data_IF_408347776591
#
_entry.id   IF_408347776591
#
_cell.length_a   1.000
_cell.length_b   1.000
_cell.length_c   1.000
_cell.angle_alpha   90.00
_cell.angle_beta   90.00
_cell.angle_gamma   90.00
#
_symmetry.space_group_name_H-M   'P 1'
#
loop_
_entity.id
_entity.type
_entity.pdbx_description
1 polymer ?
#
# COMPACT_ATOMS: atom_id res chain seq x y z
N UNK A 1 -13.14 2.62 25.18
CA UNK A 1 -13.51 1.90 24.06
C UNK A 1 -13.08 1.54 22.61
N UNK A 2 -13.16 1.01 21.84
CA UNK A 2 -12.18 1.34 20.88
C UNK A 2 -12.24 2.55 19.97
N UNK A 3 -13.64 3.51 20.17
CA UNK A 3 -13.40 4.39 19.44
C UNK A 3 -12.81 5.85 20.15
N UNK A 4 -11.91 5.60 21.29
CA UNK A 4 -11.32 6.52 22.12
C UNK A 4 -10.59 6.04 21.74
N UNK A 5 -9.81 5.04 21.75
CA UNK A 5 -8.60 4.66 20.99
C UNK A 5 -7.94 5.15 19.73
N UNK A 6 -8.68 4.80 18.83
CA UNK A 6 -8.73 4.70 17.06
C UNK A 6 -8.65 6.34 17.27
N UNK A 7 -9.67 7.33 17.80
CA UNK A 7 -9.33 8.69 17.51
C UNK A 7 -8.06 9.14 18.61
N UNK A 8 -7.29 8.79 19.63
CA UNK A 8 -6.04 8.88 20.22
C UNK A 8 -5.03 8.25 19.18
N UNK A 9 -5.16 7.29 18.28
CA UNK A 9 -3.84 7.01 17.66
C UNK A 9 -3.89 7.88 16.22
N UNK A 10 -5.19 8.57 16.04
CA UNK A 10 -5.52 8.92 14.58
C UNK A 10 -4.65 10.66 14.94
N UNK A 11 -5.00 10.81 16.00
CA UNK A 11 -4.54 12.16 16.73
C UNK A 11 -2.85 12.32 17.13
N UNK A 12 -2.04 11.31 17.63
CA UNK A 12 -1.08 11.17 17.53
C UNK A 12 0.00 10.67 16.21
N UNK A 13 -0.94 10.10 15.25
CA UNK A 13 -0.16 10.08 13.61
C UNK A 13 -0.46 11.36 13.27
N UNK A 14 -1.60 12.43 13.19
CA UNK A 14 -1.33 13.66 12.77
C UNK A 14 -0.10 15.28 13.11
N UNK A 15 -0.03 14.52 14.10
CA UNK A 15 1.06 15.14 15.00
C UNK A 15 2.63 14.79 14.66
N UNK A 16 2.87 13.29 13.99
CA UNK A 16 3.85 12.86 14.38
C UNK A 16 4.17 12.50 12.70
N UNK A 17 5.07 13.34 12.07
CA UNK A 17 5.28 12.58 10.87
C UNK A 17 6.94 12.24 10.99
N UNK A 18 6.99 11.01 10.45
CA UNK A 18 8.54 10.00 10.58
C UNK A 18 9.20 10.66 9.49
N UNK A 19 8.68 11.52 8.73
CA UNK A 19 9.39 12.14 7.44
C UNK A 19 10.10 11.31 6.52
N UNK A 20 10.45 11.76 5.20
CA UNK A 20 10.96 10.96 4.01
C UNK A 20 9.75 10.55 3.13
N UNK A 21 9.83 9.20 2.99
CA UNK A 21 9.11 8.52 2.05
C UNK A 21 8.15 8.11 2.91
N UNK A 22 7.81 7.86 4.32
CA UNK A 22 6.70 7.49 4.98
C UNK A 22 5.69 8.49 5.79
N UNK A 23 6.51 9.81 5.46
CA UNK A 23 6.10 11.08 6.12
C UNK A 23 4.88 11.51 5.87
N UNK A 24 4.35 11.11 4.77
CA UNK A 24 2.80 11.58 4.17
C UNK A 24 2.01 10.66 4.68
N UNK A 25 2.21 9.50 4.80
CA UNK A 25 0.65 8.61 5.73
C UNK A 25 0.53 9.63 6.94
N UNK A 26 1.18 10.51 7.66
CA UNK A 26 0.59 11.12 8.59
C UNK A 26 -0.46 11.73 8.12
N UNK A 27 -0.46 11.96 6.77
CA UNK A 27 -1.70 13.12 5.96
C UNK A 27 -3.15 12.43 6.02
N UNK A 28 -2.74 11.28 5.66
CA UNK A 28 -3.62 10.16 5.72
C UNK A 28 -4.35 10.53 7.12
N UNK A 29 -4.16 10.55 8.16
CA UNK A 29 -4.65 10.52 9.46
C UNK A 29 -5.38 12.44 9.72
N UNK A 30 -4.52 13.11 9.00
CA UNK A 30 -5.20 14.41 9.18
C UNK A 30 -6.55 14.89 8.50
N UNK A 31 -6.44 13.75 7.71
CA UNK A 31 -7.67 14.13 6.30
C UNK A 31 -8.79 13.18 7.27
N UNK A 32 -8.62 11.73 7.83
CA UNK A 32 -9.59 11.15 8.19
C UNK A 32 -10.08 11.98 9.86
N UNK A 33 -9.52 12.92 10.56
CA UNK A 33 -9.74 13.93 11.46
C UNK A 33 -10.47 15.15 10.98
N UNK A 34 -10.96 15.46 9.34
CA UNK A 34 -11.22 16.72 8.80
C UNK A 34 -9.87 17.85 8.77
N UNK A 35 -8.59 17.83 9.18
CA UNK A 35 -7.91 18.68 9.07
C UNK A 35 -6.74 18.98 7.38
N UNK A 36 -6.70 20.42 7.17
CA UNK A 36 -6.13 20.45 6.14
C UNK A 36 -4.75 19.88 6.40
N UNK A 37 -4.11 18.89 4.85
CA UNK A 37 -2.70 18.24 4.87
C UNK A 37 -1.96 19.39 4.86
N UNK A 38 -0.92 19.08 5.07
CA UNK A 38 0.32 19.59 4.85
C UNK A 38 0.60 18.95 3.80
N UNK A 39 1.47 19.83 2.27
CA UNK A 39 1.47 19.43 1.20
C UNK A 39 2.94 19.14 1.74
N UNK A 40 3.88 19.66 1.95
CA UNK A 40 5.19 19.34 2.11
C UNK A 40 5.99 18.00 2.35
N UNK A 41 5.39 16.65 3.15
CA UNK A 41 5.38 15.56 3.11
C UNK A 41 5.22 14.55 1.71
N UNK A 42 4.05 15.43 0.93
CA UNK A 42 3.61 14.60 -0.43
C UNK A 42 4.72 14.94 -1.36
N UNK A 43 5.33 15.76 -1.38
CA UNK A 43 6.57 16.39 -2.55
C UNK A 43 7.86 15.73 -1.87
N UNK A 44 7.86 15.04 -0.79
CA UNK A 44 9.05 14.47 -0.24
C UNK A 44 8.93 12.44 -0.77
N UNK A 45 7.42 12.53 -0.80
CA UNK A 45 6.97 10.96 -1.59
C UNK A 45 6.84 11.06 -2.73
N UNK A 46 6.82 12.14 -3.57
CA UNK A 46 6.69 12.24 -5.08
C UNK A 46 8.41 12.33 -5.17
N UNK A 47 9.02 12.58 -4.80
CA UNK A 47 10.45 12.30 -5.14
C UNK A 47 11.10 10.75 -5.40
N UNK A 48 10.47 10.23 -4.19
CA UNK A 48 10.85 9.00 -4.43
C UNK A 48 10.55 8.10 -5.32
N UNK A 49 9.08 8.32 -5.69
CA UNK A 49 8.04 7.59 -7.19
C UNK A 49 9.33 8.18 -7.91
N UNK A 50 9.13 9.76 -8.22
CA UNK A 50 9.71 9.96 -10.08
C UNK A 50 11.04 9.93 -10.09
N UNK A 51 11.91 9.61 -8.50
CA UNK A 51 13.24 8.77 -9.07
C UNK A 51 13.33 7.55 -8.55
N UNK A 52 11.91 6.67 -9.04
CA UNK A 52 12.01 5.11 -9.27
C UNK A 52 13.26 4.43 -8.17
N UNK A 53 12.77 5.07 -6.85
CA UNK A 53 13.88 4.39 -5.79
C UNK A 53 12.92 3.13 -5.47
N UNK A 54 14.02 2.19 -4.59
CA UNK A 54 13.36 0.89 -3.81
C UNK A 54 12.14 1.21 -2.39
N UNK A 55 11.13 0.46 -2.83
CA UNK A 55 9.88 0.79 -1.92
C UNK A 55 9.21 2.13 -2.45
N UNK A 56 9.02 2.32 -3.68
CA UNK A 56 8.43 3.81 -4.35
C UNK A 56 6.50 2.96 -4.06
N UNK A 57 6.67 1.80 -4.61
CA UNK A 57 5.06 1.23 -4.42
C UNK A 57 4.31 1.03 -2.86
N UNK A 58 5.53 1.59 -1.80
CA UNK A 58 4.60 1.75 -0.59
C UNK A 58 4.17 2.87 -0.87
N UNK A 59 4.62 4.11 -1.16
CA UNK A 59 3.90 5.23 -1.54
C UNK A 59 2.92 5.58 -2.53
N UNK A 60 3.30 4.77 -3.35
CA UNK A 60 1.59 4.27 -4.69
C UNK A 60 0.19 3.72 -3.85
N UNK A 61 0.86 2.35 -2.91
CA UNK A 61 0.05 2.05 -1.93
C UNK A 61 -1.52 3.11 -0.91
N UNK A 62 -0.46 4.16 -0.88
CA UNK A 62 -0.95 5.00 0.49
C UNK A 62 -1.30 6.56 -0.27
N UNK A 63 -0.73 6.61 -1.54
CA UNK A 63 -1.33 7.68 -2.65
C UNK A 63 -2.51 6.91 -3.59
N UNK A 64 -2.98 6.07 -3.12
CA UNK A 64 -4.15 5.16 -4.34
C UNK A 64 -4.84 5.27 -2.84
N UNK A 65 -4.49 5.23 -1.53
CA UNK A 65 -5.89 5.26 -0.41
C UNK A 65 -6.28 6.40 0.03
N UNK A 66 -5.77 7.37 -0.72
CA UNK A 66 -6.11 9.01 -0.64
C UNK A 66 -6.83 9.43 -1.94
N UNK A 67 -6.69 8.55 -2.82
CA UNK A 67 -7.48 8.73 -4.05
C UNK A 67 -9.04 8.17 -3.52
N UNK A 68 -9.21 6.96 -3.17
CA UNK A 68 -10.11 6.04 -3.19
C UNK A 68 -11.09 6.69 -1.50
N UNK A 69 -10.23 7.42 -0.47
CA UNK A 69 -11.25 7.96 0.13
C UNK A 69 -11.39 9.34 0.46
N UNK A 70 -10.71 10.30 -0.47
CA UNK A 70 -10.30 11.51 0.17
C UNK A 70 -10.02 12.27 -1.20
N UNK A 71 -10.61 11.69 -2.01
CA UNK A 71 -10.25 12.76 -3.80
C UNK A 71 -11.04 14.10 -4.08
N UNK A 72 -12.14 13.47 -3.21
CA UNK A 72 -13.61 14.85 -3.66
C UNK A 72 -13.50 15.57 -2.33
N UNK A 73 -12.26 15.30 -0.78
CA UNK A 73 -12.07 15.74 0.44
C UNK A 73 -11.90 17.47 0.20
N UNK A 74 -12.88 18.68 1.17
CA UNK A 74 -12.51 20.31 0.99
C UNK A 74 -10.63 20.37 1.76
N UNK A 75 -10.26 18.84 2.51
CA UNK A 75 -9.03 19.24 3.26
C UNK A 75 -7.70 19.04 2.53
N UNK A 76 -8.06 18.93 0.70
CA UNK A 76 -6.59 18.42 0.18
C UNK A 76 -6.88 19.43 -1.07
N UNK A 77 -5.86 20.50 -1.52
CA UNK A 77 -6.03 20.90 -3.17
C UNK A 77 -6.61 20.08 -4.07
N UNK A 78 -6.80 20.61 -5.35
CA UNK A 78 -7.68 19.50 -6.47
C UNK A 78 -5.91 19.52 -7.21
N UNK A 79 -4.97 20.64 -7.09
CA UNK A 79 -3.65 20.87 -7.55
C UNK A 79 -2.93 19.60 -6.85
N UNK A 80 -2.97 19.02 -5.56
CA UNK A 80 -2.49 18.28 -5.14
C UNK A 80 -2.94 16.98 -5.75
N UNK A 81 -4.06 16.50 -5.60
CA UNK A 81 -4.95 15.55 -6.24
C UNK A 81 -4.64 15.29 -7.85
N UNK A 82 -4.17 16.16 -8.64
CA UNK A 82 -3.48 16.05 -9.86
C UNK A 82 -2.41 15.30 -10.11
N UNK A 83 -1.32 16.07 -8.10
CA UNK A 83 -0.67 15.59 -8.87
C UNK A 83 0.06 14.30 -8.86
N UNK A 84 -1.29 13.20 -7.40
CA UNK A 84 -1.38 12.50 -7.19
C UNK A 84 -1.63 11.22 -8.04
N UNK A 85 -2.33 11.67 -9.20
CA UNK A 85 -3.25 10.81 -10.27
C UNK A 85 -2.25 10.83 -11.70
N UNK A 86 -0.93 11.66 -11.92
CA UNK A 86 -0.56 11.59 -12.54
C UNK A 86 0.75 10.85 -12.19
N UNK A 87 1.35 10.62 -10.84
CA UNK A 87 2.13 9.60 -10.61
C UNK A 87 1.92 8.06 -10.62
N UNK A 88 0.28 7.96 -9.95
CA UNK A 88 -0.40 6.65 -10.36
C UNK A 88 -0.22 6.00 -11.82
N UNK A 89 -1.05 6.83 -12.63
CA UNK A 89 -0.78 6.57 -13.76
C UNK A 89 0.15 6.57 -15.09
N UNK A 90 1.70 7.35 -14.74
CA UNK A 90 3.03 7.28 -15.03
C UNK A 90 3.74 6.21 -13.92
N UNK A 91 3.12 5.53 -13.17
CA UNK A 91 4.08 4.33 -12.42
C UNK A 91 4.10 3.28 -13.02
N UNK A 92 6.02 2.51 -13.07
CA UNK A 92 5.44 1.20 -13.17
C UNK A 92 5.29 0.30 -12.50
N UNK A 93 4.14 -0.26 -12.66
CA UNK A 93 3.88 -1.41 -11.94
C UNK A 93 4.62 -2.92 -11.88
N UNK A 94 5.11 -3.62 -13.12
CA UNK A 94 5.92 -4.54 -13.32
C UNK A 94 7.24 -3.82 -14.11
N UNK A 95 7.92 -5.48 -13.20
CA UNK A 95 9.36 -5.53 -14.07
C UNK A 95 9.74 -5.92 -15.50
N UNK A 96 8.86 -6.01 -16.32
CA UNK A 96 8.56 -6.52 -17.57
C UNK A 96 8.23 -4.99 -18.48
N UNK A 97 7.57 -3.80 -18.21
CA UNK A 97 6.95 -2.85 -18.87
C UNK A 97 8.53 -1.89 -18.88
N UNK A 98 8.01 -1.14 -20.13
CA UNK A 98 9.14 -1.27 -21.40
C UNK A 98 9.88 -0.11 -20.90
N UNK A 99 9.17 0.93 -20.07
CA UNK A 99 10.12 2.38 -19.80
C UNK A 99 10.85 2.32 -18.49
N UNK A 100 11.94 2.55 -18.24
CA UNK A 100 12.75 2.72 -17.06
C UNK A 100 13.49 1.30 -16.55
N UNK A 101 14.11 1.74 -15.33
CA UNK A 101 14.99 0.08 -14.81
C UNK A 101 14.22 -0.53 -14.00
N UNK A 102 14.80 -2.04 -14.02
CA UNK A 102 14.33 -2.49 -12.46
C UNK A 102 15.11 -2.96 -11.52
N UNK A 103 15.88 -1.53 -10.89
CA UNK A 103 16.50 -1.43 -9.71
C UNK A 103 16.22 -1.44 -8.42
N UNK A 104 14.68 -1.53 -8.66
CA UNK A 104 13.49 -1.67 -7.50
C UNK A 104 13.85 -3.11 -7.04
N UNK A 105 12.67 -3.66 -6.12
CA UNK A 105 12.85 -5.01 -5.49
C UNK A 105 11.49 -4.63 -6.52
N UNK A 106 11.50 -6.00 -6.70
CA UNK A 106 10.23 -6.73 -7.52
C UNK A 106 9.51 -8.19 -6.80
N UNK A 107 10.62 -8.61 -6.33
CA UNK A 107 10.19 -10.48 -5.61
C UNK A 107 9.74 -10.37 -4.78
N UNK A 108 10.19 -9.64 -3.50
CA UNK A 108 10.41 -10.28 -2.29
C UNK A 108 8.87 -10.27 -2.43
N UNK A 109 7.91 -10.79 -1.17
CA UNK A 109 6.66 -11.38 -1.01
C UNK A 109 5.67 -9.93 -0.68
N UNK A 110 6.04 -9.54 0.25
CA UNK A 110 5.54 -8.15 0.15
C UNK A 110 5.36 -7.21 -0.76
N UNK A 111 6.46 -7.01 -1.60
CA UNK A 111 6.38 -6.25 -2.48
C UNK A 111 5.59 -6.73 -4.46
N UNK A 112 5.68 -7.68 -4.17
CA UNK A 112 4.50 -8.95 -5.08
C UNK A 112 3.04 -8.10 -4.75
N UNK A 113 2.72 -8.39 -3.97
CA UNK A 113 1.06 -8.04 -3.34
C UNK A 113 1.01 -6.37 -3.29
N UNK A 114 2.14 -5.85 -2.99
CA UNK A 114 1.86 -4.96 -3.61
C UNK A 114 1.60 -3.93 -4.68
N UNK A 115 2.87 -4.16 -5.25
CA UNK A 115 3.38 -3.86 -7.09
C UNK A 115 1.44 -3.81 -7.31
N UNK A 116 1.04 -5.46 -7.37
CA UNK A 116 -0.36 -5.62 -7.69
C UNK A 116 -1.78 -5.39 -7.22
N UNK A 117 -1.60 -5.04 -5.95
CA UNK A 117 -2.81 -4.71 -5.34
C UNK A 117 -3.08 -2.72 -6.10
N UNK A 118 -1.55 -2.05 -6.34
CA UNK A 118 -1.56 -0.97 -6.47
C UNK A 118 -2.19 -0.70 -8.73
N UNK A 119 -1.30 -1.80 -8.87
CA UNK A 119 -2.05 -1.90 -10.24
C UNK A 119 -3.40 -2.04 -10.53
N UNK A 120 -4.14 -3.08 -9.78
CA UNK A 120 -5.48 -3.24 -9.75
C UNK A 120 -6.05 -2.05 -9.27
N UNK A 121 -5.68 -1.36 -8.28
CA UNK A 121 -6.43 -0.37 -8.04
C UNK A 121 -6.29 1.21 -8.66
N UNK A 122 -5.55 1.18 -9.60
CA UNK A 122 -5.34 2.13 -9.94
C UNK A 122 -5.73 2.11 -11.21
N UNK A 123 -6.14 0.40 -11.93
CA UNK A 123 -7.16 0.42 -12.87
C UNK A 123 -8.26 0.78 -12.78
N UNK A 124 -8.72 0.29 -11.17
CA UNK A 124 -10.09 -0.06 -11.34
C UNK A 124 -10.69 1.48 -11.48
N UNK A 125 -9.71 2.80 -10.47
CA UNK A 125 -9.62 3.81 -10.10
C UNK A 125 -9.98 4.84 -11.69
N UNK A 126 -9.30 4.45 -12.38
CA UNK A 126 -9.12 4.89 -13.87
C UNK A 126 -9.18 3.89 -15.32
N UNK A 127 -10.54 3.85 -15.39
CA UNK A 127 -11.05 3.07 -15.96
C UNK A 127 -10.61 3.05 -17.80
N UNK A 128 -10.78 4.72 -17.95
CA UNK A 128 -10.35 4.86 -19.54
C UNK A 128 -9.10 5.49 -19.93
N UNK A 129 -8.19 4.94 -18.79
CA UNK A 129 -6.86 5.85 -18.91
C UNK A 129 -5.88 5.03 -20.32
N UNK A 130 -5.15 5.53 -20.66
CA UNK A 130 -3.98 5.04 -20.83
C UNK A 130 -2.87 4.98 -20.31
N UNK A 131 -2.30 3.77 -19.67
CA UNK A 131 -1.16 4.01 -18.39
C UNK A 131 0.46 4.21 -19.08
N UNK A 132 1.16 5.60 -18.55
CA UNK A 132 2.25 6.00 -19.63
C UNK A 132 3.29 5.34 -19.43
N UNK A 133 3.71 5.03 -18.66
CA UNK A 133 4.84 3.91 -18.51
C UNK A 133 4.84 2.39 -19.60
N UNK A 134 3.46 1.82 -19.67
CA UNK A 134 3.68 0.35 -20.06
C UNK A 134 2.99 0.89 -21.99
N UNK A 135 1.90 2.19 -22.27
CA UNK A 135 1.30 2.32 -22.95
C UNK A 135 0.00 1.40 -23.54
N UNK A 136 -0.42 0.75 -22.10
CA UNK A 136 -1.24 -0.06 -21.57
C UNK A 136 -2.28 0.19 -21.02
N UNK A 137 -3.61 0.21 -21.69
CA UNK A 137 -5.25 0.29 -21.43
C UNK A 137 -5.59 -0.26 -19.69
N UNK A 138 -6.52 0.54 -18.92
CA UNK A 138 -7.15 0.00 -17.75
C UNK A 138 -7.30 -1.61 -17.85
N UNK A 139 -7.86 -1.64 -19.26
CA UNK A 139 -8.47 -3.19 -19.12
C UNK A 139 -7.06 -4.47 -18.91
N UNK A 140 -5.92 -4.22 -19.63
CA UNK A 140 -5.18 -5.04 -19.44
C UNK A 140 -4.07 -4.93 -17.95
N UNK A 141 -4.07 -3.93 -17.54
CA UNK A 141 -3.08 -3.75 -16.07
C UNK A 141 -4.54 -4.11 -14.88
N UNK A 142 -5.91 -4.10 -15.12
CA UNK A 142 -6.84 -5.20 -14.31
C UNK A 142 -6.71 -6.36 -14.39
N UNK A 143 -6.54 -6.52 -15.77
CA UNK A 143 -6.51 -8.77 -16.03
C UNK A 143 -4.94 -9.02 -15.67
N UNK A 144 -4.08 -8.08 -15.60
CA UNK A 144 -2.68 -8.55 -15.01
C UNK A 144 -2.42 -8.65 -13.74
N UNK A 145 -2.81 -7.71 -13.57
CA UNK A 145 -2.96 -7.79 -11.95
C UNK A 145 -3.86 -8.35 -11.29
N UNK A 146 -4.89 -8.88 -11.51
CA UNK A 146 -5.76 -9.57 -11.00
C UNK A 146 -4.73 -11.42 -11.28
N UNK A 147 -4.47 -11.76 -12.48
CA UNK A 147 -3.54 -12.62 -12.50
C UNK A 147 -2.46 -13.36 -11.11
N UNK A 148 -1.73 -11.99 -10.82
CA UNK A 148 -0.95 -12.03 -10.29
C UNK A 148 -1.16 -12.21 -8.43
N UNK A 149 -2.39 -11.31 -8.12
CA UNK A 149 -2.60 -11.76 -6.89
C UNK A 149 -3.24 -12.53 -6.64
N UNK A 150 -4.14 -13.61 -7.33
CA UNK A 150 -4.58 -14.63 -7.60
C UNK A 150 -3.51 -15.75 -7.38
N UNK A 151 -2.58 -15.35 -7.83
CA UNK A 151 -1.16 -16.73 -7.92
C UNK A 151 -0.73 -16.29 -6.67
N UNK A 152 -0.35 -14.84 -6.03
CA UNK A 152 0.13 -14.34 -4.64
C UNK A 152 -0.84 -14.91 -3.15
N UNK A 153 -2.25 -14.97 -3.47
CA UNK A 153 -2.95 -15.88 -3.13
C UNK A 153 -3.19 -17.03 -2.76
N UNK A 154 -2.85 -17.76 -4.16
CA UNK A 154 -2.79 -19.14 -3.60
C UNK A 154 -1.92 -19.65 -3.25
N UNK A 155 -0.80 -18.87 -3.25
CA UNK A 155 0.93 -19.21 -2.56
C UNK A 155 0.63 -19.41 -1.41
N UNK A 156 -0.27 -18.39 -0.66
CA UNK A 156 -0.34 -18.18 0.58
C UNK A 156 -1.05 -19.29 1.09
N UNK A 157 -2.05 -19.56 0.32
CA UNK A 157 -3.03 -20.64 0.71
C UNK A 157 -2.38 -22.00 0.97
N UNK A 158 -1.16 -22.35 -0.29
CA UNK A 158 -0.80 -23.41 -0.41
C UNK A 158 0.15 -23.93 1.05
N UNK A 159 1.08 -22.73 1.02
CA UNK A 159 2.57 -22.50 1.23
C UNK A 159 3.07 -21.81 2.84
N UNK A 160 1.85 -21.22 2.91
CA UNK A 160 2.24 -20.31 3.76
C UNK A 160 3.00 -18.74 3.64
N UNK A 161 3.25 -18.02 4.32
CA UNK A 161 3.54 -16.67 4.53
C UNK A 161 5.70 -16.68 4.28
N UNK A 162 5.88 -16.76 3.08
CA UNK A 162 7.52 -17.19 2.66
C UNK A 162 8.39 -16.18 3.46
N UNK A 163 7.74 -15.05 3.88
CA UNK A 163 8.32 -13.78 4.68
C UNK A 163 7.59 -13.90 6.11
N UNK A 164 7.40 -15.51 6.40
CA UNK A 164 6.88 -15.98 7.73
C UNK A 164 7.19 -14.56 9.35
N UNK A 165 6.57 -14.64 9.65
CA UNK A 165 6.43 -13.68 11.04
C UNK A 165 6.71 -12.83 11.08
N UNK A 166 7.37 -11.91 9.74
CA UNK A 166 8.34 -11.11 9.88
C UNK A 166 7.70 -10.19 10.41
N UNK A 167 8.04 -9.31 11.22
CA UNK A 167 7.28 -8.46 12.06
C UNK A 167 7.34 -6.94 11.35
N UNK A 168 8.43 -6.62 10.63
CA UNK A 168 8.82 -5.59 9.59
C UNK A 168 8.03 -5.57 8.62
N UNK A 169 7.74 -6.79 7.98
CA UNK A 169 6.60 -6.37 6.79
C UNK A 169 5.07 -6.97 7.09
N UNK A 170 4.56 -7.41 7.91
CA UNK A 170 3.09 -6.98 8.25
C UNK A 170 2.72 -5.56 8.34
N UNK A 171 3.67 -4.48 8.11
CA UNK A 171 2.43 -3.46 7.87
C UNK A 171 2.52 -3.50 6.52
N UNK A 172 3.93 -3.32 5.46
CA UNK A 172 3.93 -3.45 4.21
C UNK A 172 2.79 -4.24 3.82
N UNK A 173 2.59 -5.68 4.36
CA UNK A 173 1.28 -6.66 3.81
C UNK A 173 -0.25 -6.32 3.60
N UNK A 174 0.09 -5.62 5.21
CA UNK A 174 -1.17 -5.01 5.57
C UNK A 174 -1.70 -3.86 5.01
N UNK A 175 -0.65 -3.42 4.19
CA UNK A 175 -0.90 -2.05 3.31
C UNK A 175 -1.57 -2.15 2.29
N UNK A 176 -1.21 -3.51 1.87
CA UNK A 176 -1.81 -4.14 0.15
C UNK A 176 -3.06 -4.38 0.50
N UNK A 177 -3.06 -5.54 1.75
CA UNK A 177 -4.65 -6.37 1.84
C UNK A 177 -5.38 -5.40 2.31
N UNK A 178 -5.50 -4.47 3.06
CA UNK A 178 -6.33 -3.45 3.63
C UNK A 178 -7.13 -2.57 2.42
N UNK A 179 -6.16 -2.20 1.32
CA UNK A 179 -6.56 -1.40 0.45
C UNK A 179 -7.12 -2.72 -1.14
N UNK A 180 -6.84 -3.90 -0.52
CA UNK A 180 -7.49 -5.04 -1.77
C UNK A 180 -8.76 -4.95 -1.13
N UNK A 181 -9.19 -5.18 0.44
CA UNK A 181 -10.63 -5.31 1.26
C UNK A 181 -11.22 -4.26 1.43
N UNK A 182 -10.47 -3.25 0.72
CA UNK A 182 -11.84 -1.67 1.37
C UNK A 182 -12.43 -1.55 -0.26
N UNK A 183 -11.51 -1.72 -1.59
CA UNK A 183 -11.52 -0.89 -2.68
C UNK A 183 -11.54 -1.96 -3.74
N UNK A 184 -11.04 -3.42 -4.02
CA UNK A 184 -11.76 -4.24 -4.96
C UNK A 184 -12.66 -4.58 -5.15
N UNK A 185 -12.87 -4.21 -6.59
CA UNK A 185 -14.31 -4.54 -6.80
C UNK A 185 -14.81 -6.00 -7.35
N UNK A 186 -13.71 -7.08 -7.62
CA UNK A 186 -13.98 -7.96 -7.27
C UNK A 186 -14.24 -8.73 -5.72
N UNK A 187 -15.14 -9.31 -5.33
CA UNK A 187 -15.84 -10.12 -3.84
C UNK A 187 -15.00 -10.72 -3.65
N UNK A 188 -14.66 -12.02 -4.76
CA UNK A 188 -13.27 -12.70 -4.39
C UNK A 188 -11.95 -12.31 -3.66
N UNK A 189 -11.52 -11.39 -4.55
CA UNK A 189 -10.19 -10.59 -4.19
C UNK A 189 -10.06 -10.25 -2.60
N UNK A 190 -11.30 -9.02 -2.43
CA UNK A 190 -11.83 -8.48 -1.38
C UNK A 190 -11.87 -9.79 0.07
N UNK A 191 -12.12 -11.02 -0.15
CA UNK A 191 -12.53 -12.25 0.93
C UNK A 191 -11.22 -12.67 0.80
N UNK A 192 -10.63 -12.96 0.34
CA UNK A 192 -8.73 -13.53 0.12
C UNK A 192 -8.36 -12.46 0.90
N UNK A 193 -8.48 -11.22 0.21
CA UNK A 193 -7.24 -10.51 1.35
C UNK A 193 -8.18 -10.79 2.49
N UNK A 194 -8.91 -10.38 3.10
CA UNK A 194 -9.24 -10.80 4.51
C UNK A 194 -9.21 -11.91 5.37
N UNK A 195 -9.09 -12.96 4.26
CA UNK A 195 -8.54 -14.18 5.09
C UNK A 195 -7.16 -14.20 5.63
N UNK A 196 -6.47 -13.37 4.59
CA UNK A 196 -4.88 -13.18 4.91
C UNK A 196 -4.76 -12.28 6.39
N UNK A 197 -5.64 -10.98 6.35
CA UNK A 197 -5.23 -10.33 7.31
C UNK A 197 -5.98 -10.65 8.65
N UNK A 198 -7.03 -11.57 8.49
CA UNK A 198 -7.59 -12.48 9.92
C UNK A 198 -6.36 -13.35 10.51
N UNK A 199 -5.38 -13.82 9.14
CA UNK A 199 -4.29 -14.91 9.59
C UNK A 199 -3.17 -13.88 10.01
N UNK A 200 -2.73 -12.96 9.74
CA UNK A 200 -1.59 -12.10 10.04
C UNK A 200 -2.01 -11.49 11.71
N UNK A 201 -2.95 -11.13 11.88
CA UNK A 201 -3.11 -10.75 12.83
C UNK A 201 -3.74 -11.21 13.84
N UNK A 202 -3.91 -12.62 13.33
CA UNK A 202 -4.29 -13.72 14.30
C UNK A 202 -2.43 -14.58 15.14
N UNK A 203 -1.91 -14.72 13.89
CA UNK A 203 -0.29 -14.86 13.91
C UNK A 203 0.51 -13.43 15.35
N UNK A 204 0.20 -12.34 15.04
CA UNK A 204 0.58 -11.26 15.60
C UNK A 204 0.15 -11.53 17.25
N UNK A 205 -1.23 -11.68 17.57
CA UNK A 205 -2.31 -12.05 18.89
C UNK A 205 -1.33 -13.45 19.67
N UNK A 206 -1.10 -14.69 18.48
CA UNK A 206 -0.53 -15.40 18.85
C UNK A 206 1.14 -15.46 19.75
N UNK A 207 1.79 -14.59 18.95
CA UNK A 207 3.04 -14.68 19.08
C UNK A 207 3.51 -13.30 20.00
N UNK A 208 2.27 -12.85 19.92
CA UNK A 208 3.23 -11.18 21.13
C UNK A 208 2.81 -11.94 22.70
N UNK A 209 4.29 -11.62 23.61
CA UNK A 209 3.88 -11.70 24.97
C UNK A 209 4.18 -10.33 25.75
N UNK A 210 3.75 -9.68 26.51
CA UNK A 210 3.59 -8.63 27.00
C UNK A 210 4.41 -7.19 26.51
N UNK A 211 3.82 -7.66 24.71
CA UNK A 211 4.46 -6.24 24.16
C UNK A 211 5.81 -6.60 22.93
N UNK A 212 6.07 -7.82 23.27
CA UNK A 212 6.76 -8.11 22.34
C UNK A 212 6.68 -9.06 21.73
N UNK A 213 6.87 -9.12 20.60
CA UNK A 213 6.73 -10.49 19.31
C UNK A 213 8.20 -11.16 19.35
N UNK A 214 8.22 -12.25 20.24
CA UNK A 214 9.26 -13.02 20.37
C UNK A 214 9.33 -14.51 19.56
N UNK A 215 9.04 -14.03 18.67
CA UNK A 215 8.99 -15.47 17.77
C UNK A 215 9.89 -15.40 16.51
N UNK A 216 9.89 -16.79 16.11
CA UNK A 216 11.16 -16.71 14.99
C UNK A 216 10.77 -15.50 13.75
N UNK A 217 11.41 -15.17 13.02
CA UNK A 217 11.08 -14.02 12.16
C UNK A 217 11.62 -14.72 10.73
N UNK A 218 11.19 -14.71 9.62
CA UNK A 218 11.46 -15.13 8.30
C UNK A 218 12.49 -14.09 7.71
N UNK A 219 12.09 -12.60 7.66
CA UNK A 219 13.37 -11.79 7.78
C UNK A 219 12.93 -10.45 8.82
N UNK A 220 13.78 -9.78 9.54
CA UNK A 220 13.79 -8.82 10.83
C UNK A 220 14.80 -7.93 10.87
N UNK A 221 14.68 -6.73 10.96
CA UNK A 221 15.60 -5.57 11.44
C UNK A 221 16.60 -5.77 12.31
N UNK A 222 17.47 -5.55 12.80
CA UNK A 222 18.31 -5.41 13.83
C UNK A 222 17.67 -4.44 15.19
N UNK A 223 17.08 -3.37 14.48
CA UNK A 223 16.49 -2.43 15.66
C UNK A 223 15.26 -3.04 15.76
N UNK A 224 14.36 -4.04 15.42
CA UNK A 224 13.47 -4.57 16.28
C UNK A 224 13.49 -6.31 16.57
N UNK A 225 14.74 -6.42 17.31
CA UNK A 225 14.68 -7.39 18.26
C UNK A 225 15.36 -7.21 19.06
#
# INVERSE_FOLDING_TARGET
>A
DFESRRLAYLRYCATHSPGGRTGFFSQIARLELGQDVDEAPFYEAFAVVDARLDCSDFTIGGLLRILYLYRESPHISRDLIEKIEARVLGFKYWWDEAQGDNRRCYWTENHQIIFHSDELLAAQLFPDAVFANSGRDATYHREHALHLIRRWFDFRARFGFSEWLSNCYFEEDLLALVNLHDFAEDPAVRAHAKGCIDLLLFEMALHTHRGVMGCTHGRTYTRLI
#
